data_IF_768640279904
#
_entry.id   IF_768640279904
#
_cell.length_a   1.000
_cell.length_b   1.000
_cell.length_c   1.000
_cell.angle_alpha   90.00
_cell.angle_beta   90.00
_cell.angle_gamma   90.00
#
_symmetry.space_group_name_H-M   'P 1'
#
loop_
_entity.id
_entity.type
_entity.pdbx_description
1 polymer ?
#
# COMPACT_ATOMS: atom_id res chain seq x y z
N UNK A 1 -9.47 15.84 17.32
CA UNK A 1 -8.07 15.27 16.91
C UNK A 1 -8.29 15.10 15.10
N UNK A 2 -7.18 15.26 15.19
CA UNK A 2 -7.67 16.05 13.06
C UNK A 2 -7.55 14.39 12.76
N UNK A 3 -8.35 14.03 12.02
CA UNK A 3 -8.17 12.79 11.08
C UNK A 3 -7.58 13.36 9.50
N UNK A 4 -5.81 13.14 10.12
CA UNK A 4 -4.93 13.69 8.90
C UNK A 4 -4.67 12.47 8.19
N UNK A 5 -4.98 11.76 7.85
CA UNK A 5 -5.06 10.71 6.79
C UNK A 5 -3.80 10.19 6.13
N UNK A 6 -3.08 10.10 7.50
CA UNK A 6 -1.33 9.15 7.10
C UNK A 6 -1.60 8.03 6.54
N UNK A 7 -2.21 7.31 5.26
CA UNK A 7 -2.10 5.80 5.36
C UNK A 7 -0.70 5.90 4.79
N UNK A 8 -0.12 4.54 5.21
CA UNK A 8 1.21 4.11 5.11
C UNK A 8 0.70 3.15 3.78
N UNK A 9 1.70 2.07 2.70
CA UNK A 9 1.69 2.12 1.73
C UNK A 9 -0.04 0.50 1.94
N UNK A 10 0.51 -0.01 3.20
CA UNK A 10 0.23 -1.34 3.71
C UNK A 10 -0.65 -0.88 5.07
N UNK A 11 -1.94 -1.27 5.12
CA UNK A 11 -2.94 -1.07 6.06
C UNK A 11 -3.71 -2.37 6.33
N UNK A 12 -3.31 -3.05 7.34
CA UNK A 12 -4.04 -4.89 7.62
C UNK A 12 -3.77 -5.10 8.94
N UNK A 13 -4.49 -6.07 9.85
CA UNK A 13 -4.29 -6.57 10.74
C UNK A 13 -2.88 -7.31 11.50
N UNK A 14 -2.67 -6.66 11.89
CA UNK A 14 -0.65 -7.18 12.34
C UNK A 14 -1.58 -8.40 13.62
N UNK A 15 -0.19 -9.24 13.75
CA UNK A 15 -0.12 -10.34 14.60
C UNK A 15 -0.75 -10.04 15.99
N UNK A 16 -0.35 -8.39 16.22
CA UNK A 16 -0.95 -8.17 17.77
C UNK A 16 -2.72 -7.90 18.19
N UNK A 17 -3.03 -7.99 16.82
CA UNK A 17 -5.16 -7.41 16.60
C UNK A 17 -4.78 -5.89 15.98
N UNK A 18 -3.89 -5.29 15.70
CA UNK A 18 -4.06 -4.14 16.42
C UNK A 18 -3.86 -3.69 14.35
N UNK A 19 -4.71 -2.82 13.92
CA UNK A 19 -5.54 -2.15 12.77
C UNK A 19 -4.60 -0.56 12.29
N UNK A 20 -3.90 -0.91 11.52
CA UNK A 20 -2.90 0.19 11.42
C UNK A 20 -1.93 0.18 10.35
N UNK A 21 -1.27 1.25 9.69
CA UNK A 21 -0.45 1.22 9.02
C UNK A 21 0.79 0.51 9.42
N UNK A 22 1.27 0.26 8.51
CA UNK A 22 3.23 -0.65 8.63
C UNK A 22 3.85 -0.18 7.52
N UNK A 23 5.05 0.01 8.31
CA UNK A 23 6.08 -0.13 7.08
C UNK A 23 6.55 -1.01 6.07
N UNK A 24 7.28 -0.49 4.49
CA UNK A 24 7.19 -2.20 4.16
C UNK A 24 8.25 -2.82 4.77
N UNK A 25 9.00 -2.28 5.57
CA UNK A 25 9.97 -3.15 6.32
C UNK A 25 9.11 -3.96 7.39
N UNK A 26 8.13 -3.63 8.05
CA UNK A 26 7.71 -4.14 8.75
C UNK A 26 6.39 -5.34 8.40
N UNK A 27 5.98 -5.09 7.60
CA UNK A 27 5.16 -6.27 6.69
C UNK A 27 6.06 -7.11 6.38
N UNK A 28 7.40 -6.93 5.44
CA UNK A 28 7.89 -7.75 5.18
C UNK A 28 8.25 -8.99 5.94
N UNK A 29 8.45 -8.58 7.02
CA UNK A 29 8.62 -9.46 8.66
C UNK A 29 7.16 -10.31 8.77
N UNK A 30 5.97 -9.53 8.65
CA UNK A 30 4.75 -10.15 9.26
C UNK A 30 4.22 -11.30 8.47
N UNK A 31 4.51 -10.58 6.93
CA UNK A 31 4.01 -11.20 5.70
C UNK A 31 4.92 -12.34 5.19
N UNK A 32 6.00 -12.14 5.61
CA UNK A 32 7.06 -12.98 5.06
C UNK A 32 7.44 -12.89 3.72
N UNK A 33 7.23 -11.41 3.19
CA UNK A 33 7.58 -11.11 1.73
C UNK A 33 9.14 -10.97 1.41
N UNK A 34 9.44 -11.75 0.12
CA UNK A 34 10.55 -10.96 -0.40
C UNK A 34 11.42 -9.89 0.13
N UNK A 35 13.08 -9.87 0.07
CA UNK A 35 13.37 -8.71 0.03
C UNK A 35 13.52 -7.77 -1.63
N UNK A 36 13.39 -8.26 -2.29
CA UNK A 36 12.38 -7.65 -3.78
C UNK A 36 11.20 -6.71 -3.50
N UNK A 37 10.14 -7.74 -3.35
CA UNK A 37 9.09 -7.12 -3.00
C UNK A 37 8.90 -5.89 -2.20
N UNK A 38 9.91 -6.13 -0.89
CA UNK A 38 10.14 -4.94 -0.01
C UNK A 38 10.50 -3.58 -0.96
N UNK A 39 11.46 -3.82 -1.19
CA UNK A 39 12.25 -2.82 -2.36
C UNK A 39 11.66 -2.19 -3.29
N UNK A 40 10.64 -2.72 -3.92
CA UNK A 40 9.57 -2.75 -4.91
C UNK A 40 8.38 -1.24 -4.19
N UNK A 41 7.53 -2.30 -2.67
CA UNK A 41 6.62 -1.10 -2.59
C UNK A 41 7.50 -0.31 -1.62
N UNK A 42 8.41 -0.18 -1.08
CA UNK A 42 9.23 1.17 -0.86
C UNK A 42 9.51 2.12 -2.27
N UNK A 43 10.02 1.61 -3.00
CA UNK A 43 10.64 2.66 -3.97
C UNK A 43 9.09 3.21 -4.49
N UNK A 44 7.77 2.52 -4.98
CA UNK A 44 6.42 3.00 -4.77
C UNK A 44 5.72 3.80 -3.57
N UNK A 45 6.04 3.68 -2.64
CA UNK A 45 5.59 4.46 -1.62
C UNK A 45 6.32 5.90 -1.58
N UNK A 46 7.64 5.66 -1.76
CA UNK A 46 9.29 7.14 -2.21
C UNK A 46 8.49 7.87 -2.75
N UNK A 47 7.74 7.20 -4.27
CA UNK A 47 6.82 8.37 -5.69
C UNK A 47 5.81 9.03 -5.15
N UNK A 48 5.18 8.68 -4.04
CA UNK A 48 4.05 9.14 -3.22
C UNK A 48 4.15 9.97 -2.52
N UNK A 49 5.44 9.62 -1.52
CA UNK A 49 5.90 10.63 -0.30
C UNK A 49 6.51 12.31 -0.97
N UNK A 50 7.08 12.08 -2.09
CA UNK A 50 7.92 12.53 -2.95
C UNK A 50 7.20 13.45 -3.68
N UNK A 51 5.82 13.73 -3.76
CA UNK A 51 4.82 14.59 -3.85
C UNK A 51 3.65 15.04 -3.30
N UNK A 52 3.79 14.54 -1.91
CA UNK A 52 2.82 14.40 -0.79
C UNK A 52 3.45 15.99 -0.19
N UNK A 53 1.98 17.02 -0.24
CA UNK A 53 2.11 17.73 0.78
C UNK A 53 1.08 17.84 1.78
N UNK A 54 1.99 17.83 3.30
CA UNK A 54 1.46 17.60 4.70
C UNK A 54 0.13 18.86 4.78
N UNK A 55 0.38 20.26 4.01
CA UNK A 55 -0.16 21.68 4.39
C UNK A 55 -1.47 21.54 3.49
N UNK A 56 -1.55 20.82 2.33
CA UNK A 56 -2.88 20.75 1.78
C UNK A 56 -2.93 19.34 1.53
N UNK A 57 -3.94 18.65 2.17
CA UNK A 57 -4.56 16.99 2.56
C UNK A 57 -5.48 16.74 1.20
N UNK A 58 -6.28 17.46 0.59
CA UNK A 58 -7.33 17.00 -0.62
C UNK A 58 -6.67 16.71 -1.68
N UNK A 59 -5.36 16.50 -2.17
CA UNK A 59 -4.50 16.70 -3.54
C UNK A 59 -3.36 16.69 -3.52
N UNK A 60 -3.58 15.16 -3.86
CA UNK A 60 -1.91 14.08 -4.03
C UNK A 60 -1.20 15.07 -5.64
N UNK A 61 -0.27 15.50 -5.16
CA UNK A 61 0.31 16.77 -6.44
C UNK A 61 1.14 16.14 -7.38
N UNK A 62 0.09 14.99 -8.06
CA UNK A 62 0.78 14.14 -9.21
C UNK A 62 0.34 14.91 -10.35
N UNK A 63 2.02 15.19 -11.35
CA UNK A 63 1.70 15.97 -12.78
C UNK A 63 1.24 16.20 -13.17
N UNK A 64 0.67 15.16 -13.28
CA UNK A 64 -1.24 14.50 -14.76
C UNK A 64 -1.77 13.51 -14.15
N UNK A 65 -2.87 13.27 -14.87
CA UNK A 65 -3.80 12.25 -14.35
C UNK A 65 -2.61 11.18 -15.14
N UNK A 66 -1.99 10.78 -15.70
CA UNK A 66 -1.66 9.87 -16.52
C UNK A 66 -0.56 9.25 -15.20
N UNK A 67 0.52 10.04 -14.50
CA UNK A 67 1.01 9.29 -13.74
C UNK A 67 0.74 9.02 -12.33
N UNK A 68 -0.71 9.51 -12.24
CA UNK A 68 -1.57 9.05 -11.07
C UNK A 68 -2.08 7.74 -11.71
N UNK A 69 -2.22 7.48 -12.40
CA UNK A 69 -3.11 6.29 -13.20
C UNK A 69 -2.13 5.22 -13.42
N UNK A 70 -0.71 5.09 -13.70
CA UNK A 70 0.18 5.22 -13.54
C UNK A 70 0.70 4.18 -12.35
N UNK A 71 0.82 5.41 -11.19
CA UNK A 71 0.89 4.78 -9.61
C UNK A 71 0.11 4.06 -8.97
N UNK A 72 -0.93 4.27 -9.60
CA UNK A 72 -1.86 2.91 -9.27
C UNK A 72 -2.25 1.77 -9.41
N UNK A 73 -2.35 1.75 -10.86
CA UNK A 73 -1.63 0.38 -11.63
C UNK A 73 -0.38 -0.40 -10.82
N UNK A 74 0.88 0.43 -10.89
CA UNK A 74 1.60 -0.03 -9.80
C UNK A 74 1.30 -1.14 -8.42
N UNK A 75 0.86 -0.04 -7.91
CA UNK A 75 -0.23 -0.50 -6.69
C UNK A 75 -0.47 -1.27 -6.71
N UNK A 76 -1.55 -1.99 -7.85
CA UNK A 76 -2.39 -3.16 -8.22
C UNK A 76 -1.72 -4.57 -8.02
N UNK A 77 -0.37 -3.70 -9.09
CA UNK A 77 0.66 -5.19 -9.20
C UNK A 77 1.14 -5.34 -8.10
N UNK A 78 1.65 -4.39 -6.91
CA UNK A 78 2.31 -4.81 -5.92
C UNK A 78 1.13 -5.58 -4.70
N UNK A 79 0.01 -5.39 -4.97
CA UNK A 79 -1.40 -6.11 -3.98
C UNK A 79 -0.95 -7.74 -4.61
N UNK A 80 -1.11 -7.59 -5.54
CA UNK A 80 -1.21 -8.92 -6.36
C UNK A 80 0.22 -9.79 -5.98
N UNK A 81 1.23 -9.34 -5.90
CA UNK A 81 2.62 -10.09 -5.89
C UNK A 81 2.65 -10.64 -4.00
N UNK A 82 1.93 -9.46 -3.52
CA UNK A 82 1.68 -9.46 -1.58
C UNK A 82 1.05 -11.09 -1.34
N UNK A 83 -0.17 -11.02 -1.93
CA UNK A 83 -1.24 -12.17 -1.97
C UNK A 83 -0.33 -13.19 -2.24
N UNK A 84 0.44 -13.42 -3.32
CA UNK A 84 1.26 -13.89 -3.98
C UNK A 84 2.05 -15.30 -3.05
N UNK A 85 3.01 -14.13 -2.62
CA UNK A 85 4.60 -14.44 -1.38
C UNK A 85 3.73 -14.92 -0.41
N UNK A 86 2.28 -14.00 0.41
CA UNK A 86 1.78 -14.34 1.74
C UNK A 86 0.55 -15.22 1.77
N UNK A 87 0.58 -15.99 2.35
CA UNK A 87 -0.10 -16.78 2.41
C UNK A 87 -1.49 -16.49 3.88
N UNK A 88 -0.71 -15.51 4.57
CA UNK A 88 -1.44 -14.87 5.72
C UNK A 88 -1.91 -13.94 5.37
N UNK A 89 -1.95 -13.56 4.22
CA UNK A 89 -2.94 -12.37 3.68
C UNK A 89 -4.51 -12.36 3.80
N UNK A 90 -5.44 -11.76 4.48
CA UNK A 90 -6.73 -11.96 4.77
C UNK A 90 -7.45 -10.93 3.77
N UNK A 91 -6.56 -9.54 3.78
CA UNK A 91 -7.09 -8.45 3.06
C UNK A 91 -6.01 -7.75 2.96
N UNK A 92 -5.40 -6.80 2.25
CA UNK A 92 -4.29 -5.94 1.62
C UNK A 92 -5.68 -4.66 1.18
N UNK A 93 -5.87 -3.66 1.90
CA UNK A 93 -6.03 -2.17 1.42
C UNK A 93 -4.87 -1.58 1.13
N UNK A 94 -4.42 -0.86 0.13
CA UNK A 94 -3.55 -0.41 -0.24
C UNK A 94 -3.58 1.22 -1.34
N UNK A 95 -2.80 2.38 -0.43
CA UNK A 95 -3.37 3.40 -1.09
C UNK A 95 -3.69 3.72 -2.71
N UNK A 96 -4.82 3.16 -3.28
CA UNK A 96 -4.92 3.16 -4.85
C UNK A 96 -6.54 3.15 -4.75
N UNK A 97 -7.33 3.68 -3.47
CA UNK A 97 -8.85 3.45 -3.87
C UNK A 97 -9.38 1.78 -4.01
N UNK A 98 -8.44 1.08 -3.70
CA UNK A 98 -8.54 -0.62 -4.25
C UNK A 98 -8.10 -1.44 -2.57
N UNK A 99 -9.33 -2.25 -2.16
CA UNK A 99 -9.17 -3.19 -1.44
C UNK A 99 -9.60 -4.78 -2.09
N UNK A 100 -8.48 -5.50 -1.65
CA UNK A 100 -8.64 -6.93 -2.34
C UNK A 100 -9.01 -7.68 -1.29
N UNK A 101 -10.43 -8.31 -0.89
CA UNK A 101 -11.04 -9.15 -0.06
C UNK A 101 -10.92 -10.11 -0.10
N UNK A 102 -10.31 -11.27 1.00
CA UNK A 102 -10.35 -12.47 1.06
C UNK A 102 -11.51 -13.34 -0.04
N UNK A 103 -11.62 -14.05 -0.69
CA UNK A 103 -12.07 -14.85 -1.68
C UNK A 103 -12.56 -14.12 -3.08
N UNK A 104 -12.13 -13.04 -3.43
CA UNK A 104 -12.18 -12.59 -4.78
C UNK A 104 -10.82 -12.96 -5.44
N UNK A 105 -11.10 -13.98 -6.69
CA UNK A 105 -10.50 -13.93 -7.59
C UNK A 105 -10.51 -13.28 -8.64
N UNK A 106 -9.54 -12.26 -9.19
CA UNK A 106 -9.58 -11.84 -10.44
C UNK A 106 -9.73 -13.12 -11.59
N UNK A 107 -10.77 -12.52 -12.54
CA UNK A 107 -10.97 -13.66 -14.02
C UNK A 107 -10.36 -12.39 -15.00
#
# INVERSE_FOLDING_TARGET
>A
MLAGFFEGPLFYLDGDGDWMNHSPKQAGKDLRLSAELISDITTWDDEYQAIYDDNYPPDSRFPTPATKAAWIEKGRQLAVRIKQESPLVTSVDYQANGSIKNGECMI
#
